data_IF_519334725900
#
_entry.id   IF_519334725900
#
_cell.length_a   1.000
_cell.length_b   1.000
_cell.length_c   1.000
_cell.angle_alpha   90.00
_cell.angle_beta   90.00
_cell.angle_gamma   90.00
#
_symmetry.space_group_name_H-M   'P 1'
#
loop_
_entity.id
_entity.type
_entity.pdbx_description
1 polymer ?
#
# COMPACT_ATOMS: atom_id res chain seq x y z
N UNK A 1 27.71 -64.54 9.16
CA UNK A 1 27.00 -64.06 8.00
C UNK A 1 25.85 -62.63 8.82
N UNK A 2 26.17 -62.36 9.93
CA UNK A 2 25.67 -61.29 10.72
C UNK A 2 25.93 -59.84 10.32
N UNK A 3 27.39 -60.06 9.92
CA UNK A 3 28.21 -58.54 9.88
C UNK A 3 27.69 -57.47 8.61
N UNK A 4 27.88 -58.50 7.77
CA UNK A 4 27.88 -57.77 6.50
C UNK A 4 26.24 -57.30 6.21
N UNK A 5 25.46 -56.93 7.05
CA UNK A 5 24.07 -56.70 6.87
C UNK A 5 23.69 -55.13 7.50
N UNK A 6 24.98 -55.29 8.08
CA UNK A 6 24.94 -53.83 9.24
C UNK A 6 25.40 -52.60 8.59
N UNK A 7 26.74 -52.96 7.41
CA UNK A 7 27.19 -51.65 6.75
C UNK A 7 26.55 -51.33 5.73
N UNK A 8 25.66 -52.08 5.28
CA UNK A 8 24.71 -51.40 4.44
C UNK A 8 23.87 -50.37 4.21
N UNK A 9 22.92 -50.67 5.70
CA UNK A 9 21.96 -49.78 6.33
C UNK A 9 22.40 -48.58 6.64
N UNK A 10 23.65 -48.76 7.16
CA UNK A 10 24.24 -47.15 7.20
C UNK A 10 24.29 -46.36 6.10
N UNK A 11 24.89 -46.86 4.88
CA UNK A 11 25.16 -46.16 3.43
C UNK A 11 23.91 -45.97 2.69
N UNK A 12 22.69 -46.53 3.07
CA UNK A 12 21.74 -46.01 2.39
C UNK A 12 21.20 -45.34 3.30
N UNK A 13 21.34 -44.96 4.50
CA UNK A 13 21.08 -43.67 5.27
C UNK A 13 21.73 -42.19 5.17
N UNK A 14 23.07 -42.66 4.79
CA UNK A 14 23.71 -41.69 4.39
C UNK A 14 23.77 -40.83 2.75
N UNK A 15 22.72 -41.04 2.40
CA UNK A 15 22.55 -41.27 0.57
C UNK A 15 21.19 -40.26 0.73
N UNK A 16 20.52 -40.71 1.62
CA UNK A 16 18.99 -40.08 2.11
C UNK A 16 18.95 -38.64 2.80
N UNK A 17 19.75 -38.43 3.06
CA UNK A 17 20.40 -37.17 4.01
C UNK A 17 21.07 -35.62 3.09
N UNK A 18 21.29 -36.15 1.78
CA UNK A 18 21.76 -35.15 0.75
C UNK A 18 20.82 -34.37 0.09
N UNK A 19 19.83 -34.85 0.13
CA UNK A 19 18.50 -33.99 -0.59
C UNK A 19 17.87 -33.14 -0.39
N UNK A 20 18.04 -32.62 1.05
CA UNK A 20 18.05 -31.63 1.38
C UNK A 20 18.46 -30.27 1.47
N UNK A 21 18.69 -29.79 0.53
CA UNK A 21 19.42 -28.64 0.42
C UNK A 21 19.32 -27.81 -1.11
N UNK A 22 18.60 -28.06 -2.26
CA UNK A 22 18.49 -27.41 -3.01
C UNK A 22 17.00 -26.85 -3.14
N UNK A 23 16.76 -25.88 -2.90
CA UNK A 23 15.25 -24.79 -3.34
C UNK A 23 15.39 -25.06 -4.70
N UNK A 24 14.96 -26.33 -5.65
CA UNK A 24 14.30 -25.55 -6.67
C UNK A 24 13.16 -24.96 -6.65
N UNK A 25 13.59 -23.72 -7.18
CA UNK A 25 13.16 -22.81 -7.41
C UNK A 25 11.86 -23.14 -8.41
N UNK A 26 10.38 -22.83 -8.17
CA UNK A 26 9.35 -23.49 -9.11
C UNK A 26 9.68 -22.68 -10.12
N UNK A 27 9.11 -23.48 -11.55
CA UNK A 27 9.35 -22.59 -13.06
C UNK A 27 8.44 -21.47 -13.00
N UNK A 28 9.29 -20.46 -13.02
CA UNK A 28 8.48 -18.88 -13.35
C UNK A 28 7.12 -19.32 -14.73
N UNK A 29 6.36 -19.56 -13.65
CA UNK A 29 4.88 -19.62 -14.64
C UNK A 29 4.99 -18.27 -15.76
N UNK A 30 5.11 -18.14 -16.98
CA UNK A 30 5.14 -17.20 -17.70
C UNK A 30 3.73 -17.05 -17.03
N UNK A 31 3.38 -15.66 -17.01
CA UNK A 31 2.66 -14.92 -17.13
C UNK A 31 2.12 -14.78 -18.40
N UNK A 32 1.69 -15.93 -19.44
CA UNK A 32 1.27 -15.15 -20.77
C UNK A 32 0.56 -13.92 -20.31
N UNK A 33 0.89 -12.46 -20.54
CA UNK A 33 -0.26 -11.57 -20.37
C UNK A 33 -0.77 -11.28 -22.22
N UNK A 34 -2.40 -12.06 -21.19
CA UNK A 34 -3.24 -11.97 -22.15
C UNK A 34 -3.16 -10.91 -22.99
N UNK A 35 -3.52 -10.32 -24.27
CA UNK A 35 -3.70 -9.22 -24.86
C UNK A 35 -4.48 -8.32 -24.31
N UNK A 36 -3.85 -6.99 -23.99
CA UNK A 36 -4.71 -6.21 -23.50
C UNK A 36 -6.17 -6.04 -24.18
N UNK A 37 -6.61 -6.83 -25.55
CA UNK A 37 -7.79 -6.59 -25.79
C UNK A 37 -8.77 -7.41 -25.28
N UNK A 38 -8.03 -8.69 -25.42
CA UNK A 38 -8.90 -9.79 -24.99
C UNK A 38 -9.19 -9.81 -23.58
N UNK A 39 -8.52 -9.23 -22.39
CA UNK A 39 -9.09 -8.87 -20.84
C UNK A 39 -10.14 -7.55 -21.18
N UNK A 40 -10.12 -6.67 -21.82
CA UNK A 40 -11.44 -5.65 -22.16
C UNK A 40 -12.43 -6.53 -22.87
N UNK A 41 -12.37 -7.28 -23.63
CA UNK A 41 -13.78 -8.07 -24.15
C UNK A 41 -14.18 -8.98 -22.95
N UNK A 42 -13.24 -9.86 -22.35
CA UNK A 42 -13.62 -10.51 -20.75
C UNK A 42 -14.15 -9.96 -20.28
N UNK A 43 -13.91 -8.46 -19.95
CA UNK A 43 -14.36 -7.32 -19.01
C UNK A 43 -15.92 -7.03 -19.23
N UNK A 44 -16.33 -6.61 -20.77
CA UNK A 44 -17.32 -6.91 -21.30
C UNK A 44 -18.73 -7.49 -21.27
N UNK A 45 -17.64 -9.15 -21.52
CA UNK A 45 -18.60 -10.03 -21.47
C UNK A 45 -19.45 -10.38 -19.80
N UNK A 46 -18.29 -10.02 -19.43
CA UNK A 46 -18.72 -10.71 -17.73
C UNK A 46 -19.93 -8.99 -16.95
N UNK A 47 -19.67 -7.79 -17.35
CA UNK A 47 -20.71 -7.21 -17.19
C UNK A 47 -21.78 -7.15 -17.39
N UNK A 48 -22.35 -8.14 -18.69
CA UNK A 48 -23.48 -8.20 -19.69
C UNK A 48 -24.35 -9.24 -19.01
N UNK A 49 -23.05 -10.48 -18.59
CA UNK A 49 -23.86 -11.68 -18.00
C UNK A 49 -24.42 -11.51 -16.18
N UNK A 50 -23.51 -9.82 -15.88
CA UNK A 50 -24.69 -9.92 -14.58
C UNK A 50 -25.82 -9.12 -14.26
N UNK A 51 -25.68 -8.04 -15.52
CA UNK A 51 -26.87 -7.14 -15.27
C UNK A 51 -28.18 -8.05 -15.89
N UNK A 52 -28.26 -9.27 -16.53
CA UNK A 52 -29.31 -10.20 -16.94
C UNK A 52 -29.49 -11.23 -15.36
N UNK A 53 -28.99 -11.33 -14.88
CA UNK A 53 -29.07 -11.87 -13.81
C UNK A 53 -29.56 -11.69 -11.83
N UNK A 54 -29.73 -9.54 -12.57
CA UNK A 54 -30.29 -9.09 -11.30
C UNK A 54 -32.30 -8.43 -11.82
N UNK A 55 -32.16 -8.95 -13.35
CA UNK A 55 -33.68 -8.69 -14.76
C UNK A 55 -34.70 -9.74 -13.93
N UNK A 56 -34.58 -10.39 -13.03
CA UNK A 56 -35.81 -11.42 -12.39
C UNK A 56 -36.36 -10.98 -10.89
N UNK A 57 -35.92 -9.90 -10.41
CA UNK A 57 -37.20 -9.42 -9.61
C UNK A 57 -37.20 -7.70 -9.75
N UNK A 58 -39.25 -7.76 -9.43
CA UNK A 58 -39.43 -6.60 -9.02
C UNK A 58 -38.93 -4.98 -8.78
N UNK A 59 -39.38 -4.19 -9.86
CA UNK A 59 -39.34 -2.63 -9.28
C UNK A 59 -38.08 -2.08 -9.36
N UNK A 60 -37.44 -2.03 -10.43
CA UNK A 60 -35.91 -1.01 -10.12
C UNK A 60 -36.65 0.13 -10.10
N UNK A 61 -36.26 1.40 -9.03
CA UNK A 61 -35.84 2.07 -9.04
C UNK A 61 -34.26 2.38 -9.01
N UNK A 62 -33.86 2.68 -10.36
CA UNK A 62 -32.55 2.75 -10.33
C UNK A 62 -31.62 3.32 -9.78
N UNK A 63 -31.31 2.27 -8.29
CA UNK A 63 -30.13 3.11 -7.16
C UNK A 63 -28.92 3.53 -7.74
N UNK A 64 -28.87 4.86 -8.07
CA UNK A 64 -27.88 5.50 -8.06
C UNK A 64 -26.59 5.23 -7.30
N UNK A 65 -26.13 3.80 -7.43
CA UNK A 65 -25.02 3.60 -6.90
C UNK A 65 -23.79 4.65 -7.65
N UNK A 66 -23.04 4.88 -6.13
CA UNK A 66 -21.62 5.73 -7.05
C UNK A 66 -20.23 4.60 -7.29
N UNK A 67 -19.96 4.44 -8.54
CA UNK A 67 -18.81 3.92 -8.60
C UNK A 67 -17.30 4.50 -9.24
N UNK A 68 -16.31 3.11 -9.01
CA UNK A 68 -15.35 3.51 -9.47
C UNK A 68 -14.46 3.59 -10.49
N UNK A 69 -14.27 4.70 -11.42
CA UNK A 69 -13.77 4.56 -12.38
C UNK A 69 -12.21 4.65 -12.25
N UNK A 70 -12.12 3.71 -12.54
CA UNK A 70 -10.28 2.99 -12.58
C UNK A 70 -9.36 3.92 -13.55
N UNK A 71 -9.96 4.06 -14.76
CA UNK A 71 -9.23 4.62 -15.91
C UNK A 71 -9.07 6.19 -15.64
N UNK A 72 -10.05 7.01 -14.99
CA UNK A 72 -10.09 8.03 -14.72
C UNK A 72 -8.71 8.92 -13.25
N UNK A 73 -9.25 7.59 -12.57
CA UNK A 73 -8.06 7.76 -11.65
C UNK A 73 -6.95 7.75 -11.76
N UNK A 74 -6.30 6.67 -12.67
CA UNK A 74 -4.96 6.44 -13.10
C UNK A 74 -4.65 8.18 -13.86
N UNK A 75 -5.32 8.77 -14.68
CA UNK A 75 -4.69 10.00 -15.56
C UNK A 75 -4.18 10.92 -14.21
N UNK A 76 -4.82 11.20 -13.15
CA UNK A 76 -4.33 11.79 -12.57
C UNK A 76 -3.66 11.45 -11.19
N UNK A 77 -2.84 10.11 -11.58
CA UNK A 77 -2.03 9.29 -10.39
C UNK A 77 -0.50 9.03 -11.13
N UNK A 78 0.36 9.99 -9.75
CA UNK A 78 1.58 10.32 -9.48
C UNK A 78 2.65 9.62 -8.80
N UNK A 79 3.85 9.17 -8.50
CA UNK A 79 4.70 8.33 -8.06
C UNK A 79 4.81 9.36 -6.72
N UNK A 80 3.91 8.64 -5.30
CA UNK A 80 4.24 8.88 -4.15
C UNK A 80 5.39 8.29 -3.46
N UNK A 81 6.46 9.07 -2.93
CA UNK A 81 7.29 8.57 -1.58
C UNK A 81 6.67 7.70 -0.46
N UNK A 82 6.81 6.52 -0.26
CA UNK A 82 6.72 6.17 1.10
C UNK A 82 7.51 6.35 1.89
N UNK A 83 7.47 5.90 3.22
CA UNK A 83 8.48 5.83 4.35
C UNK A 83 9.70 5.42 4.63
N UNK A 84 9.61 4.24 3.71
CA UNK A 84 11.04 3.34 2.96
C UNK A 84 11.73 3.94 1.87
N UNK A 85 11.52 5.02 1.50
CA UNK A 85 11.91 5.59 0.23
C UNK A 85 11.14 4.95 -0.95
N UNK A 86 10.70 4.09 -0.96
CA UNK A 86 10.01 2.96 -2.01
C UNK A 86 8.81 4.60 -2.45
N UNK A 87 8.49 4.28 -3.68
CA UNK A 87 7.40 4.92 -4.55
C UNK A 87 6.41 3.66 -5.11
N UNK A 88 5.19 4.47 -5.03
CA UNK A 88 3.86 3.83 -5.09
C UNK A 88 3.23 4.93 -5.98
N UNK A 89 2.41 4.15 -7.19
CA UNK A 89 0.85 4.36 -7.44
C UNK A 89 -0.06 4.27 -6.61
N UNK A 90 -0.73 5.20 -6.57
CA UNK A 90 -2.41 4.85 -5.67
C UNK A 90 -3.17 3.66 -6.13
N UNK A 91 -3.11 4.29 -7.59
CA UNK A 91 -4.07 3.32 -8.47
C UNK A 91 -3.72 1.66 -8.55
N UNK A 92 -2.18 1.91 -8.68
CA UNK A 92 -1.44 0.32 -8.78
C UNK A 92 -2.08 -0.11 -7.42
N UNK A 93 -2.68 -0.18 -6.19
CA UNK A 93 -3.10 -0.44 -5.50
C UNK A 93 -4.71 -0.99 -5.38
N UNK A 94 -5.42 -0.43 -6.53
CA UNK A 94 -6.75 -0.44 -6.74
C UNK A 94 -7.50 -1.70 -7.57
N UNK A 95 -7.77 -2.53 -7.12
CA UNK A 95 -7.99 -3.64 -7.92
C UNK A 95 -9.64 -3.64 -7.93
N UNK A 96 -10.08 -4.36 -8.80
CA UNK A 96 -11.83 -4.62 -9.24
C UNK A 96 -12.66 -5.00 -7.76
N UNK A 97 -11.87 -6.11 -7.27
CA UNK A 97 -12.74 -6.73 -6.41
C UNK A 97 -12.34 -5.94 -5.14
N UNK A 98 -11.76 -5.09 -4.82
CA UNK A 98 -11.77 -3.85 -4.23
C UNK A 98 -13.34 -2.91 -4.49
N UNK A 99 -12.81 -2.15 -5.27
CA UNK A 99 -13.69 -0.88 -5.91
C UNK A 99 -15.32 -1.84 -5.98
N UNK A 100 -15.81 -2.94 -6.32
CA UNK A 100 -16.78 -3.18 -6.12
C UNK A 100 -17.43 -3.43 -4.25
N UNK A 101 -16.50 -3.44 -3.72
CA UNK A 101 -16.83 -3.31 -2.18
C UNK A 101 -17.10 -1.59 -1.84
N UNK A 102 -16.91 -0.92 -2.73
CA UNK A 102 -16.93 0.86 -2.09
C UNK A 102 -17.88 1.27 -2.86
N UNK A 103 -19.12 0.29 -2.72
CA UNK A 103 -20.52 0.60 -3.51
C UNK A 103 -21.43 1.14 -2.43
N UNK A 104 -21.73 2.44 -2.16
CA UNK A 104 -23.27 2.99 -1.10
C UNK A 104 -23.70 4.12 -2.15
N UNK A 105 -24.97 4.29 -1.70
CA UNK A 105 -25.67 5.45 -1.61
C UNK A 105 -25.09 6.62 -1.11
N UNK A 106 -24.04 6.93 -0.84
CA UNK A 106 -23.39 7.82 0.43
C UNK A 106 -21.53 7.77 -0.33
N UNK A 107 -21.67 9.09 -1.03
CA UNK A 107 -19.79 9.16 -1.15
C UNK A 107 -19.20 9.25 -0.61
N UNK A 108 -19.23 9.59 0.25
CA UNK A 108 -18.39 9.41 1.82
C UNK A 108 -17.90 8.10 2.35
N UNK A 109 -19.24 7.35 2.36
CA UNK A 109 -18.61 5.55 2.84
C UNK A 109 -17.74 5.13 1.73
N UNK A 110 -17.90 5.76 0.38
CA UNK A 110 -17.64 4.87 -0.79
C UNK A 110 -15.78 5.42 -0.57
N UNK A 111 -15.48 6.69 -0.37
CA UNK A 111 -14.52 6.93 0.17
C UNK A 111 -13.46 6.71 1.94
N UNK A 112 -14.11 6.59 2.71
CA UNK A 112 -13.56 5.92 3.85
C UNK A 112 -13.40 4.73 3.46
N UNK A 113 -13.97 3.63 2.45
CA UNK A 113 -13.98 2.09 2.57
C UNK A 113 -12.85 2.21 1.60
N UNK A 114 -12.46 3.03 0.83
CA UNK A 114 -11.34 3.30 -0.20
C UNK A 114 -10.20 3.90 0.14
N UNK A 115 -9.86 4.11 1.23
CA UNK A 115 -8.95 5.01 1.81
C UNK A 115 -8.46 4.22 3.08
N UNK A 116 -9.53 3.24 3.42
CA UNK A 116 -9.17 2.07 4.51
C UNK A 116 -8.42 0.99 3.81
N UNK A 117 -9.24 -0.13 2.05
CA UNK A 117 -8.63 -0.35 1.22
C UNK A 117 -7.41 -0.49 1.24
N UNK A 118 -6.78 0.89 0.84
CA UNK A 118 -5.65 1.29 -0.07
C UNK A 118 -4.87 1.53 0.81
N UNK A 119 -5.36 2.14 2.02
CA UNK A 119 -4.13 2.05 3.55
C UNK A 119 -3.13 0.54 4.28
N UNK A 120 -4.58 -0.14 4.26
CA UNK A 120 -4.23 -2.04 4.49
C UNK A 120 -2.77 -2.34 3.18
N UNK A 121 -3.22 -1.78 2.00
CA UNK A 121 -2.48 -2.50 0.81
C UNK A 121 -0.65 -1.64 1.10
N UNK A 122 -0.68 -0.55 1.51
CA UNK A 122 0.03 0.39 1.36
C UNK A 122 0.80 -0.31 2.98
N UNK A 123 0.20 -0.35 3.73
CA UNK A 123 0.96 -1.01 4.80
C UNK A 123 1.17 -2.15 4.93
N UNK A 124 1.19 -3.00 3.81
CA UNK A 124 1.60 -4.30 3.68
C UNK A 124 2.32 -4.12 2.20
N UNK A 125 3.05 -3.08 1.69
CA UNK A 125 4.17 -2.63 0.54
C UNK A 125 5.08 -2.16 1.48
N UNK A 126 4.74 -1.05 2.22
CA UNK A 126 5.89 -0.78 3.55
C UNK A 126 5.42 -0.78 4.90
N UNK A 127 6.66 -1.88 5.40
CA UNK A 127 6.63 -1.75 6.79
C UNK A 127 6.71 -0.65 7.62
N UNK A 128 7.08 0.63 7.19
CA UNK A 128 7.03 1.63 8.17
C UNK A 128 5.91 2.45 8.12
N UNK A 129 5.00 2.42 7.19
CA UNK A 129 3.77 3.18 6.65
C UNK A 129 2.88 3.15 8.59
N UNK A 130 3.32 2.05 9.28
CA UNK A 130 2.65 2.02 10.57
C UNK A 130 3.26 2.76 11.90
N UNK A 131 4.17 3.20 11.36
CA UNK A 131 5.13 4.16 11.93
C UNK A 131 4.82 5.77 11.75
N UNK A 132 4.48 5.69 11.11
CA UNK A 132 3.71 7.38 9.89
C UNK A 132 2.32 7.94 10.83
N UNK A 133 2.49 9.21 11.15
CA UNK A 133 1.13 9.83 11.97
C UNK A 133 0.82 10.62 10.65
N UNK A 134 -0.57 10.98 10.87
CA UNK A 134 -1.70 11.88 10.03
C UNK A 134 -2.01 12.79 11.07
N UNK A 135 -0.89 13.79 11.27
CA UNK A 135 -1.54 14.60 12.63
C UNK A 135 -2.11 16.04 12.13
N UNK A 136 -3.07 16.00 12.72
CA UNK A 136 -3.73 17.53 13.06
C UNK A 136 -2.74 18.19 13.30
N UNK A 137 -2.91 19.70 12.83
CA UNK A 137 -1.93 21.03 13.13
C UNK A 137 -1.92 20.75 15.05
N UNK A 138 -0.21 20.80 14.89
CA UNK A 138 0.03 21.59 16.80
C UNK A 138 0.29 20.50 17.75
N UNK A 139 -0.23 18.92 17.47
CA UNK A 139 -0.11 17.74 18.35
C UNK A 139 1.28 17.08 18.18
N UNK A 140 2.39 17.22 19.13
CA UNK A 140 3.44 16.45 19.45
C UNK A 140 3.15 15.25 19.08
N UNK A 141 3.97 14.20 18.41
CA UNK A 141 4.10 12.83 17.75
C UNK A 141 5.36 12.82 18.10
N UNK A 142 5.25 11.31 18.66
CA UNK A 142 6.62 10.74 18.51
C UNK A 142 6.80 9.75 17.50
N UNK A 143 5.82 9.75 16.56
CA UNK A 143 5.89 9.08 15.23
C UNK A 143 6.12 10.08 13.87
N UNK A 144 6.30 9.58 13.01
CA UNK A 144 6.91 10.32 11.50
C UNK A 144 5.85 11.01 10.66
N UNK A 145 6.01 12.19 10.21
CA UNK A 145 4.37 12.57 9.82
C UNK A 145 4.66 12.06 8.44
N UNK A 146 3.35 11.64 7.85
CA UNK A 146 3.44 11.70 6.82
C UNK A 146 3.37 12.69 5.84
N UNK A 147 3.95 12.47 4.48
CA UNK A 147 4.54 13.92 3.85
C UNK A 147 3.56 14.41 3.10
N UNK A 148 3.84 15.62 3.13
CA UNK A 148 2.25 16.95 2.96
C UNK A 148 1.74 16.66 1.77
N UNK A 149 2.18 15.82 1.09
CA UNK A 149 1.83 15.91 -0.60
C UNK A 149 0.98 14.59 -0.77
N UNK A 150 0.89 13.85 0.32
CA UNK A 150 -0.08 12.52 0.26
C UNK A 150 -1.04 12.48 0.44
N UNK A 151 -1.59 13.39 1.58
CA UNK A 151 -3.05 13.35 1.19
C UNK A 151 -3.95 14.42 0.31
N UNK A 152 -3.64 15.71 -0.31
CA UNK A 152 -3.75 16.31 -1.14
C UNK A 152 -3.83 15.27 -2.56
N UNK A 153 -2.86 14.56 -2.98
CA UNK A 153 -2.54 13.74 -4.09
C UNK A 153 -4.05 12.36 -4.08
N UNK A 154 -4.09 11.84 -2.68
CA UNK A 154 -4.88 10.64 -2.53
C UNK A 154 -6.33 11.57 -2.95
N UNK A 155 -6.36 12.95 -2.63
CA UNK A 155 -7.89 13.30 -3.01
C UNK A 155 -8.04 13.40 -4.17
N UNK A 156 -6.75 13.69 -5.43
CA UNK A 156 -7.26 13.91 -7.01
C UNK A 156 -7.47 12.20 -6.89
N UNK A 157 -6.74 11.37 -6.97
CA UNK A 157 -7.32 10.20 -7.42
C UNK A 157 -8.45 9.46 -7.32
N UNK A 158 -8.88 10.04 -5.24
CA UNK A 158 -10.63 10.11 -5.05
C UNK A 158 -11.73 10.69 -6.38
N UNK A 159 -11.31 11.91 -6.31
CA UNK A 159 -11.78 13.16 -7.15
C UNK A 159 -11.70 12.31 -8.50
N UNK A 160 -11.36 11.87 -8.69
CA UNK A 160 -10.80 11.32 -10.38
C UNK A 160 -11.88 10.15 -10.75
N UNK A 161 -11.37 9.28 -9.74
CA UNK A 161 -12.62 7.75 -9.68
C UNK A 161 -13.50 7.83 -9.15
N UNK A 162 -13.94 8.56 -8.31
CA UNK A 162 -15.38 8.68 -7.84
C UNK A 162 -16.29 9.45 -8.86
N UNK A 163 -15.70 10.72 -9.51
CA UNK A 163 -16.53 11.94 -10.19
C UNK A 163 -16.68 13.03 -9.27
N UNK A 164 -16.03 12.99 -8.16
CA UNK A 164 -16.52 13.64 -7.33
C UNK A 164 -16.32 15.64 -7.76
N UNK A 165 -17.37 16.07 -7.75
CA UNK A 165 -16.91 17.56 -7.53
C UNK A 165 -16.70 18.44 -6.40
N UNK A 166 -17.47 19.40 -6.88
CA UNK A 166 -17.02 20.25 -5.27
C UNK A 166 -18.61 20.71 -4.70
N UNK A 167 -19.38 20.42 -5.36
CA UNK A 167 -21.07 20.55 -5.35
C UNK A 167 -21.05 19.13 -4.30
N UNK A 168 -20.55 17.82 -4.74
CA UNK A 168 -21.04 17.20 -3.89
C UNK A 168 -19.86 17.19 -2.86
N UNK A 169 -18.39 17.31 -2.91
CA UNK A 169 -18.06 17.15 -1.45
C UNK A 169 -16.87 18.26 -2.29
N UNK A 170 -16.16 19.43 -1.30
CA UNK A 170 -15.32 19.76 -1.55
C UNK A 170 -13.60 19.22 -1.29
N UNK A 171 -12.73 20.20 -2.33
CA UNK A 171 -11.30 18.99 -1.90
C UNK A 171 -11.10 19.14 -0.53
N UNK A 172 -11.04 20.59 0.23
CA UNK A 172 -10.83 20.80 1.82
C UNK A 172 -11.29 19.25 2.38
N UNK A 173 -12.86 19.55 2.62
CA UNK A 173 -13.42 18.08 3.17
C UNK A 173 -13.00 16.92 3.19
N UNK A 174 -12.83 16.68 2.09
CA UNK A 174 -12.15 15.20 1.13
C UNK A 174 -10.79 14.99 1.80
N UNK A 175 -10.22 15.61 1.76
CA UNK A 175 -8.65 16.15 2.61
C UNK A 175 -8.33 15.74 3.70
N UNK A 176 -9.86 16.25 4.43
CA UNK A 176 -9.64 15.57 5.82
C UNK A 176 -10.27 14.62 6.32
N UNK A 177 -11.21 14.05 5.68
CA UNK A 177 -11.72 12.92 5.99
C UNK A 177 -11.13 12.04 5.48
N UNK A 178 -10.24 12.35 4.55
CA UNK A 178 -8.98 10.89 3.75
C UNK A 178 -8.08 11.10 5.29
N UNK A 179 -7.45 11.98 6.05
CA UNK A 179 -6.61 11.90 7.05
C UNK A 179 -7.08 11.54 8.08
N UNK A 180 -8.37 11.61 8.44
CA UNK A 180 -8.96 11.16 9.66
C UNK A 180 -9.62 9.86 9.65
N UNK A 181 -9.49 9.15 8.35
CA UNK A 181 -9.91 7.95 7.89
C UNK A 181 -8.44 7.35 8.25
N UNK A 182 -7.57 7.97 7.39
CA UNK A 182 -5.98 7.31 7.73
C UNK A 182 -5.55 7.30 8.96
N UNK A 183 -5.58 8.18 9.73
CA UNK A 183 -5.53 8.46 11.52
C UNK A 183 -5.96 7.38 12.01
N UNK A 184 -7.33 7.22 11.73
CA UNK A 184 -8.28 5.72 12.63
C UNK A 184 -7.68 4.38 12.04
N UNK A 185 -7.09 4.25 11.31
CA UNK A 185 -6.66 2.91 10.57
C UNK A 185 -5.29 3.13 11.36
N UNK A 186 -4.41 3.85 11.65
CA UNK A 186 -3.10 3.75 12.18
C UNK A 186 -3.07 3.36 13.61
N UNK A 187 -4.14 4.15 13.96
CA UNK A 187 -4.41 4.14 15.29
C UNK A 187 -4.27 2.40 15.78
N UNK A 188 -6.10 2.43 15.64
CA UNK A 188 -6.41 0.72 14.97
C UNK A 188 -5.31 -0.34 14.91
N UNK A 189 -4.17 -0.32 13.83
CA UNK A 189 -3.36 -0.94 13.24
C UNK A 189 -2.34 -0.58 14.90
N UNK A 190 -1.69 0.22 14.98
CA UNK A 190 -0.44 0.47 16.79
C UNK A 190 -1.42 -0.74 17.68
N UNK A 191 -2.65 0.13 18.13
CA UNK A 191 -3.13 -0.38 19.36
C UNK A 191 -3.09 -2.45 19.49
N UNK A 192 -3.21 -2.74 17.79
CA UNK A 192 -2.91 -4.20 17.61
C UNK A 192 -1.76 -5.02 17.75
N UNK A 193 -0.83 -3.47 17.41
CA UNK A 193 0.39 -4.61 17.62
C UNK A 193 1.57 -3.06 18.15
N UNK A 194 1.50 -2.95 19.17
CA UNK A 194 2.47 -2.12 19.93
C UNK A 194 4.20 -2.07 19.86
N UNK A 195 4.19 -3.78 20.38
CA UNK A 195 5.63 -3.77 20.69
C UNK A 195 6.19 -3.41 19.20
N UNK A 196 5.37 -4.29 17.86
CA UNK A 196 5.69 -4.33 16.53
C UNK A 196 6.58 -2.93 16.31
N UNK A 197 5.45 -1.96 16.81
CA UNK A 197 5.70 -0.61 16.18
C UNK A 197 6.71 0.19 17.14
N UNK A 198 6.89 -0.20 18.04
CA UNK A 198 7.92 0.53 18.81
C UNK A 198 8.97 -0.36 18.44
N UNK A 199 9.21 -1.39 17.76
CA UNK A 199 10.39 -2.15 17.42
C UNK A 199 10.73 -1.47 15.79
N UNK A 200 9.68 -1.27 15.19
CA UNK A 200 10.40 -0.69 13.73
C UNK A 200 10.43 1.01 13.86
N UNK A 201 10.34 1.77 14.80
CA UNK A 201 10.65 3.07 15.21
C UNK A 201 11.97 3.45 16.09
N UNK A 202 12.31 2.05 16.48
CA UNK A 202 13.94 2.28 16.77
C UNK A 202 14.63 1.95 15.45
N UNK A 203 14.39 0.68 15.24
CA UNK A 203 14.97 0.19 13.68
C UNK A 203 15.05 1.29 12.44
N UNK A 204 13.84 2.56 12.10
CA UNK A 204 13.55 3.73 11.72
C UNK A 204 14.78 4.73 12.22
N UNK A 205 14.54 4.82 13.14
CA UNK A 205 15.84 5.88 13.93
C UNK A 205 17.42 5.50 13.55
N UNK A 206 17.68 4.07 13.58
CA UNK A 206 18.45 3.83 13.63
C UNK A 206 19.23 3.89 12.23
N UNK A 207 18.26 3.89 11.29
CA UNK A 207 18.41 3.67 9.83
C UNK A 207 18.85 4.87 9.23
N UNK A 208 18.14 5.87 9.78
CA UNK A 208 18.08 7.59 9.51
C UNK A 208 19.45 8.22 9.77
N UNK A 209 19.86 7.71 11.30
CA UNK A 209 21.02 8.14 12.08
C UNK A 209 22.48 7.46 10.64
N UNK A 210 22.54 6.38 10.80
CA UNK A 210 23.24 5.51 9.67
C UNK A 210 23.37 6.46 8.22
N UNK A 211 22.50 6.48 7.59
CA UNK A 211 22.20 7.72 6.43
C UNK A 211 22.59 8.91 6.73
N UNK A 212 22.12 9.34 7.51
CA UNK A 212 22.64 10.91 8.00
C UNK A 212 24.46 11.06 8.35
N UNK A 213 24.76 10.01 9.10
CA UNK A 213 26.27 9.93 9.19
C UNK A 213 26.99 9.95 7.85
N UNK A 214 26.77 8.72 6.95
CA UNK A 214 27.47 8.37 6.05
C UNK A 214 26.97 9.46 4.50
N UNK A 215 25.87 10.75 4.83
CA UNK A 215 26.06 11.52 4.04
C UNK A 215 26.37 13.01 4.34
N UNK A 216 26.75 13.08 5.94
CA UNK A 216 28.04 13.80 6.29
C UNK A 216 29.19 13.51 5.90
N UNK A 217 29.46 12.79 5.98
CA UNK A 217 31.11 11.86 5.74
C UNK A 217 31.11 12.34 4.26
N UNK A 218 29.97 11.94 3.13
CA UNK A 218 30.33 12.04 1.91
C UNK A 218 30.44 13.49 1.54
N UNK A 219 29.79 14.53 2.53
CA UNK A 219 29.78 16.04 2.26
C UNK A 219 31.13 16.74 2.71
N UNK A 220 31.11 16.20 3.78
CA UNK A 220 32.75 16.37 4.73
C UNK A 220 34.09 16.17 3.80
N UNK A 221 34.06 15.03 2.96
CA UNK A 221 34.64 14.79 1.59
C UNK A 221 34.75 15.26 0.77
N UNK A 222 33.92 15.90 0.38
CA UNK A 222 32.97 16.65 -1.39
C UNK A 222 33.37 18.16 -1.20
N UNK A 223 33.25 19.03 0.51
CA UNK A 223 33.11 20.52 0.39
C UNK A 223 32.31 20.86 -0.35
N UNK A 224 31.01 20.44 -0.13
CA UNK A 224 29.56 20.99 -1.05
C UNK A 224 28.45 21.51 0.57
N UNK A 225 28.10 22.39 0.55
CA UNK A 225 27.36 23.46 1.45
C UNK A 225 25.92 23.36 1.32
N UNK A 226 25.76 22.16 0.65
CA UNK A 226 23.92 21.60 0.18
C UNK A 226 23.58 20.86 1.75
N UNK A 227 24.74 20.93 3.35
CA UNK A 227 24.67 19.40 4.36
C UNK A 227 23.52 20.74 5.47
N UNK A 228 23.11 21.70 4.85
CA UNK A 228 21.84 22.88 6.17
C UNK A 228 20.87 22.01 5.61
N UNK A 229 20.44 22.04 4.28
CA UNK A 229 19.14 21.40 4.30
C UNK A 229 18.58 20.42 4.29
N UNK A 230 19.75 18.85 4.16
CA UNK A 230 19.16 17.49 4.59
C UNK A 230 19.39 17.61 6.34
N UNK A 231 20.44 18.19 7.16
CA UNK A 231 20.60 18.62 8.26
C UNK A 231 18.93 19.00 9.36
N UNK A 232 17.51 19.61 8.76
CA UNK A 232 16.78 20.32 8.78
C UNK A 232 15.24 19.52 8.56
N UNK A 233 15.96 18.57 7.68
CA UNK A 233 14.84 17.73 7.33
C UNK A 233 14.91 16.50 8.41
N UNK A 234 16.06 15.94 8.54
CA UNK A 234 16.36 14.67 8.86
C UNK A 234 16.58 14.95 10.64
N UNK A 235 16.52 16.21 10.96
CA UNK A 235 16.10 16.70 12.59
C UNK A 235 14.95 16.50 12.96
N UNK A 236 13.90 16.95 12.10
CA UNK A 236 12.49 16.96 12.49
C UNK A 236 12.20 16.21 11.98
N UNK A 237 12.59 14.88 11.52
CA UNK A 237 12.59 13.55 11.35
C UNK A 237 12.58 12.75 12.94
N UNK A 238 14.23 13.22 13.35
CA UNK A 238 14.36 12.41 15.10
C UNK A 238 14.20 13.15 15.63
N UNK A 239 13.81 14.20 16.18
CA UNK A 239 13.11 14.66 17.46
C UNK A 239 11.80 14.76 17.70
#
# INVERSE_FOLDING_TARGET
MAEMKRTLSLHQMTKQRNLRGRRVSPPSKLIVIKDHHQYVLDIRNMMAMNIERTACDEGEESQNLVLFEHEAACRGDAPIPLPSGKQVFLTSLVNLDDTSKWTSKKVETCIERAVVAVSHKIASYDRFTMICCAPESGRSTRYIPMKPGFFPHFANVLTAGFGIDDTVMNKTSLISTITSTTRNFLNRMRKKKQQVVDHLLAEFREEMHLLFESHLFFMKNNRVDDAVILRTEIRSCLE
#
